data_IF_394097238891
#
_entry.id   IF_394097238891
#
_cell.length_a   1.000
_cell.length_b   1.000
_cell.length_c   1.000
_cell.angle_alpha   90.00
_cell.angle_beta   90.00
_cell.angle_gamma   90.00
#
_symmetry.space_group_name_H-M   'P 1'
#
loop_
_entity.id
_entity.type
_entity.pdbx_description
1 polymer ?
#
# COMPACT_ATOMS: atom_id res chain seq x y z
N UNK A 1 42.68 -21.90 -18.49
CA UNK A 1 41.89 -20.86 -16.86
C UNK A 1 41.95 -19.74 -16.97
N UNK A 2 41.78 -18.51 -18.23
CA UNK A 2 41.21 -17.63 -18.36
C UNK A 2 39.37 -17.18 -18.63
N UNK A 3 38.79 -18.46 -18.91
CA UNK A 3 37.41 -18.82 -19.26
C UNK A 3 36.96 -18.89 -17.71
N UNK A 4 37.28 -20.32 -17.04
CA UNK A 4 36.60 -20.40 -16.33
C UNK A 4 36.34 -19.45 -14.73
N UNK A 5 37.52 -18.36 -14.73
CA UNK A 5 37.70 -17.44 -13.57
C UNK A 5 36.06 -16.12 -14.11
N UNK A 6 35.59 -16.16 -15.47
CA UNK A 6 34.37 -15.39 -15.86
C UNK A 6 32.93 -15.98 -15.71
N UNK A 7 33.30 -17.24 -15.60
CA UNK A 7 31.87 -17.90 -15.18
C UNK A 7 31.55 -18.07 -13.98
N UNK A 8 32.63 -17.86 -13.08
CA UNK A 8 32.32 -17.76 -11.40
C UNK A 8 32.08 -16.32 -10.96
N UNK A 9 32.36 -15.47 -11.35
CA UNK A 9 32.47 -13.64 -11.77
C UNK A 9 30.88 -13.93 -12.41
N UNK A 10 30.24 -14.52 -13.36
CA UNK A 10 29.52 -14.08 -13.85
C UNK A 10 28.20 -15.00 -12.70
N UNK A 11 28.63 -15.74 -11.99
CA UNK A 11 27.23 -16.63 -11.27
C UNK A 11 27.06 -15.88 -9.91
N UNK A 12 28.60 -15.02 -9.64
CA UNK A 12 28.17 -14.28 -8.68
C UNK A 12 27.42 -13.00 -8.34
N UNK A 13 27.39 -12.54 -9.49
CA UNK A 13 26.61 -11.46 -9.85
C UNK A 13 25.14 -11.90 -10.01
N UNK A 14 24.22 -12.85 -10.17
CA UNK A 14 23.18 -13.59 -10.15
C UNK A 14 22.20 -13.68 -9.46
N UNK A 15 23.18 -14.10 -7.67
CA UNK A 15 22.61 -14.04 -6.72
C UNK A 15 22.52 -13.00 -5.65
N UNK A 16 23.14 -11.47 -6.53
CA UNK A 16 23.08 -10.42 -5.77
C UNK A 16 21.78 -9.74 -6.31
N UNK A 17 21.19 -9.94 -7.08
CA UNK A 17 19.90 -9.35 -7.78
C UNK A 17 18.28 -10.12 -6.74
N UNK A 18 18.44 -11.36 -6.51
CA UNK A 18 16.97 -11.78 -6.03
C UNK A 18 17.36 -11.87 -4.52
N UNK A 19 18.27 -11.44 -4.06
CA UNK A 19 18.56 -10.58 -2.24
C UNK A 19 18.44 -9.41 -2.25
N UNK A 20 18.35 -8.73 -3.32
CA UNK A 20 17.95 -7.10 -3.23
C UNK A 20 16.56 -7.03 -3.14
N UNK A 21 15.68 -7.88 -4.05
CA UNK A 21 14.42 -7.50 -4.52
C UNK A 21 13.35 -8.00 -2.90
N UNK A 22 13.86 -9.24 -2.40
CA UNK A 22 13.45 -9.93 -0.96
C UNK A 22 13.34 -8.55 0.04
N UNK A 23 14.87 -7.90 -0.14
CA UNK A 23 15.22 -7.17 1.31
C UNK A 23 14.02 -5.93 0.86
N UNK A 24 13.34 -5.41 -0.16
CA UNK A 24 12.71 -4.66 -1.12
C UNK A 24 11.13 -4.68 -0.46
N UNK A 25 10.83 -5.97 -0.54
CA UNK A 25 9.72 -6.62 -0.66
C UNK A 25 9.48 -6.36 0.84
N UNK A 26 10.05 -6.86 1.91
CA UNK A 26 10.15 -7.04 3.38
C UNK A 26 9.98 -5.51 3.58
N UNK A 27 10.81 -4.83 3.45
CA UNK A 27 10.83 -3.64 3.77
C UNK A 27 9.53 -2.77 3.12
N UNK A 28 8.71 -2.97 2.31
CA UNK A 28 7.78 -2.01 1.69
C UNK A 28 6.66 -3.10 2.57
N UNK A 29 6.84 -3.87 2.51
CA UNK A 29 5.89 -4.79 4.00
C UNK A 29 5.45 -4.00 5.05
N UNK A 30 6.93 -3.90 5.61
CA UNK A 30 6.96 -3.46 7.27
C UNK A 30 6.50 -2.02 7.06
N UNK A 31 6.92 -1.10 5.68
CA UNK A 31 6.09 0.19 5.72
C UNK A 31 4.68 0.11 5.42
N UNK A 32 3.98 -0.26 4.56
CA UNK A 32 3.17 -0.36 4.58
C UNK A 32 2.25 -1.21 6.02
N UNK A 33 2.71 -1.66 6.69
CA UNK A 33 2.07 -2.30 8.27
C UNK A 33 2.91 -0.79 9.08
N UNK A 34 3.30 0.02 8.57
CA UNK A 34 3.69 1.10 9.78
C UNK A 34 2.73 2.40 9.58
N UNK A 35 2.48 2.20 8.48
CA UNK A 35 1.34 3.39 7.76
C UNK A 35 0.11 3.32 8.14
N UNK A 36 -0.35 2.23 8.28
CA UNK A 36 -1.88 1.47 8.52
C UNK A 36 -2.54 1.20 7.05
N UNK A 37 -1.96 0.55 6.10
CA UNK A 37 -2.38 0.69 4.74
C UNK A 37 -2.69 -0.71 4.62
N UNK A 38 -1.70 -1.78 5.74
CA UNK A 38 -2.52 -3.33 5.49
C UNK A 38 -3.75 -3.55 6.20
N UNK A 39 -4.02 -2.58 7.07
CA UNK A 39 -6.01 -2.76 8.04
C UNK A 39 -6.51 -2.65 6.69
N UNK A 40 -6.39 -0.88 6.19
CA UNK A 40 -7.41 -0.73 5.13
C UNK A 40 -7.61 -2.13 4.08
N UNK A 41 -6.38 -2.72 3.93
CA UNK A 41 -6.67 -4.15 3.02
C UNK A 41 -7.28 -4.77 3.86
N UNK A 42 -7.39 -5.45 4.77
CA UNK A 42 -7.64 -6.08 6.30
C UNK A 42 -9.15 -5.85 5.61
N UNK A 43 -9.39 -4.73 6.37
CA UNK A 43 -10.83 -4.31 6.09
C UNK A 43 -12.06 -4.73 4.82
N UNK A 44 -10.98 -4.23 3.39
CA UNK A 44 -11.44 -5.03 2.24
C UNK A 44 -11.81 -6.17 2.05
N UNK A 45 -10.95 -7.04 2.57
CA UNK A 45 -11.05 -8.57 2.16
C UNK A 45 -12.05 -9.37 3.52
N UNK A 46 -11.93 -8.77 4.73
CA UNK A 46 -13.20 -8.84 5.65
C UNK A 46 -14.65 -8.71 4.87
N UNK A 47 -14.68 -7.86 4.24
CA UNK A 47 -16.11 -7.44 3.53
C UNK A 47 -15.99 -8.16 2.72
N UNK A 48 -15.55 -8.21 1.69
CA UNK A 48 -15.75 -9.15 1.01
C UNK A 48 -15.92 -10.66 0.83
N UNK A 49 -15.12 -11.28 2.45
CA UNK A 49 -15.71 -12.53 2.68
C UNK A 49 -16.83 -12.37 2.82
N UNK A 50 -18.04 -11.45 4.06
CA UNK A 50 -18.76 -11.52 4.14
C UNK A 50 -19.81 -11.48 3.05
N UNK A 51 -19.84 -10.18 2.10
CA UNK A 51 -20.29 -10.96 0.36
C UNK A 51 -20.33 -11.70 -0.12
N UNK A 52 -19.65 -12.99 0.46
CA UNK A 52 -19.68 -14.24 -0.31
C UNK A 52 -19.97 -15.20 0.37
N UNK A 53 -20.73 -14.88 1.43
CA UNK A 53 -21.04 -15.72 2.85
C UNK A 53 -20.32 -16.89 3.22
N UNK A 54 -18.61 -16.53 2.64
CA UNK A 54 -18.04 -17.83 3.37
C UNK A 54 -17.42 -18.20 4.59
N UNK A 55 -18.37 -18.99 5.60
CA UNK A 55 -17.95 -19.63 6.70
C UNK A 55 -16.74 -20.21 6.46
N UNK A 56 -15.50 -19.17 6.52
CA UNK A 56 -14.34 -19.21 6.97
C UNK A 56 -13.89 -19.97 8.28
N UNK A 57 -13.23 -20.81 8.69
CA UNK A 57 -12.86 -20.85 9.86
C UNK A 57 -11.75 -19.86 10.17
N UNK A 58 -11.40 -19.73 11.28
CA UNK A 58 -10.18 -18.43 11.55
C UNK A 58 -9.00 -18.93 11.20
N UNK A 59 -8.24 -20.17 11.40
CA UNK A 59 -7.29 -20.34 10.89
C UNK A 59 -7.04 -20.24 9.16
N UNK A 60 -8.01 -20.56 8.31
CA UNK A 60 -8.02 -20.71 6.65
C UNK A 60 -8.42 -19.13 6.63
N UNK A 61 -9.25 -18.52 7.31
CA UNK A 61 -9.35 -16.67 7.02
C UNK A 61 -7.93 -16.40 7.20
N UNK A 62 -7.27 -16.27 8.31
CA UNK A 62 -5.68 -15.91 8.59
C UNK A 62 -4.95 -16.21 7.30
N UNK A 63 -4.47 -17.88 6.88
CA UNK A 63 -3.57 -17.99 5.94
C UNK A 63 -4.17 -17.31 4.50
N UNK A 64 -5.19 -17.30 4.11
CA UNK A 64 -5.97 -16.52 2.97
C UNK A 64 -5.83 -15.00 3.27
N UNK A 65 -5.87 -14.31 4.10
CA UNK A 65 -5.39 -13.15 4.09
C UNK A 65 -3.91 -13.00 4.17
N UNK A 66 -2.81 -13.64 4.52
CA UNK A 66 -1.75 -13.50 4.40
C UNK A 66 -1.21 -13.96 3.15
N UNK A 67 -1.69 -14.97 2.20
CA UNK A 67 -1.34 -15.30 0.83
C UNK A 67 -1.89 -13.75 0.35
N UNK A 68 -3.03 -12.99 0.34
CA UNK A 68 -3.89 -12.16 -0.25
C UNK A 68 -2.91 -10.80 -0.33
N UNK A 69 -2.13 -10.27 1.34
CA UNK A 69 -1.49 -9.60 1.43
C UNK A 69 -0.32 -9.66 0.75
N UNK A 70 0.22 -10.73 0.68
CA UNK A 70 1.61 -11.25 -0.10
C UNK A 70 1.79 -10.63 -1.22
N UNK A 71 0.50 -11.45 -2.18
CA UNK A 71 0.19 -11.33 -3.64
C UNK A 71 0.26 -9.80 -3.93
N UNK A 72 -0.67 -8.67 -2.68
CA UNK A 72 -0.42 -7.40 -3.07
C UNK A 72 0.62 -6.56 -3.24
N UNK A 73 1.73 -7.11 -2.46
CA UNK A 73 2.91 -6.49 -2.28
C UNK A 73 3.65 -6.82 -2.91
N UNK A 74 4.27 -7.98 -3.48
CA UNK A 74 4.36 -8.22 -4.78
C UNK A 74 4.11 -7.40 -6.40
N UNK A 75 2.82 -7.26 -6.31
CA UNK A 75 2.46 -6.00 -7.17
C UNK A 75 2.69 -5.12 -6.93
N UNK A 76 2.52 -4.29 -5.49
CA UNK A 76 2.86 -3.01 -5.64
C UNK A 76 4.51 -3.14 -5.66
N UNK A 77 5.15 -3.97 -5.31
CA UNK A 77 6.78 -3.15 -5.30
C UNK A 77 7.14 -2.49 -6.43
N UNK A 78 6.94 -2.81 -8.07
CA UNK A 78 7.53 -2.55 -9.27
C UNK A 78 6.49 -1.32 -9.08
N UNK A 79 5.60 -0.77 -8.58
CA UNK A 79 5.05 0.83 -8.58
C UNK A 79 6.23 1.62 -7.42
N UNK A 80 5.91 0.77 -6.17
CA UNK A 80 6.99 1.50 -5.32
C UNK A 80 8.74 2.20 -5.53
N UNK A 81 8.80 0.73 -6.37
CA UNK A 81 10.06 1.06 -6.87
C UNK A 81 10.55 1.93 -7.65
N UNK A 82 9.88 2.52 -8.46
CA UNK A 82 9.86 3.84 -9.71
C UNK A 82 10.02 5.07 -8.56
N UNK A 83 9.79 5.35 -7.65
CA UNK A 83 9.23 6.34 -6.54
C UNK A 83 10.18 6.32 -5.38
N UNK A 84 9.95 5.03 -4.55
CA UNK A 84 10.64 4.85 -3.71
C UNK A 84 12.23 4.12 -3.00
N UNK A 85 13.31 4.69 -2.68
CA UNK A 85 14.55 4.05 -2.18
C UNK A 85 14.69 3.45 -1.30
N UNK A 86 15.44 2.07 -0.98
CA UNK A 86 15.46 1.45 0.29
C UNK A 86 15.44 2.22 1.02
N UNK A 87 16.53 3.18 1.05
CA UNK A 87 16.85 4.30 2.28
C UNK A 87 15.51 5.27 2.39
N UNK A 88 14.72 5.41 1.59
CA UNK A 88 13.55 6.27 1.81
C UNK A 88 12.67 5.39 2.41
N UNK A 89 12.40 3.88 2.32
CA UNK A 89 11.38 3.27 2.64
C UNK A 89 12.18 3.17 4.56
N UNK A 90 13.27 2.96 4.76
CA UNK A 90 13.45 3.06 6.06
C UNK A 90 13.06 4.35 7.21
N UNK A 91 13.64 5.20 5.80
CA UNK A 91 13.23 6.87 7.02
C UNK A 91 11.32 6.97 6.63
N UNK A 92 11.00 6.46 6.24
CA UNK A 92 10.09 6.35 6.16
C UNK A 92 8.84 5.50 7.50
N UNK A 93 10.00 4.36 7.52
CA UNK A 93 9.57 3.37 8.26
C UNK A 93 9.86 4.09 9.78
N UNK A 94 11.38 4.72 10.26
CA UNK A 94 11.33 5.54 11.50
C UNK A 94 10.28 6.48 11.45
N UNK A 95 10.16 7.34 11.18
CA UNK A 95 9.21 8.59 10.79
C UNK A 95 7.75 7.88 11.24
N UNK A 96 6.99 6.89 10.65
CA UNK A 96 5.72 6.11 11.47
C UNK A 96 5.81 5.30 13.04
N UNK A 97 7.00 5.13 12.93
CA UNK A 97 7.35 4.39 14.53
C UNK A 97 7.33 5.69 15.48
N UNK A 98 7.71 6.91 15.29
CA UNK A 98 7.20 8.27 16.06
C UNK A 98 5.85 8.09 16.60
N UNK A 99 5.76 9.20 17.90
CA UNK A 99 4.60 9.46 18.64
C UNK A 99 3.25 10.11 17.51
N UNK A 100 3.99 11.08 16.69
CA UNK A 100 3.22 11.58 15.91
C UNK A 100 2.82 10.95 14.45
N UNK A 101 4.19 9.87 13.71
CA UNK A 101 3.97 8.81 12.65
C UNK A 101 2.46 8.24 13.15
N UNK A 102 2.83 7.51 14.25
CA UNK A 102 1.94 6.62 14.70
C UNK A 102 0.25 6.88 15.09
N UNK A 103 0.26 8.33 15.30
CA UNK A 103 -1.03 8.86 15.35
C UNK A 103 -1.68 9.30 14.07
N UNK A 104 -0.85 10.04 12.85
CA UNK A 104 -1.17 9.52 11.39
C UNK A 104 -1.38 8.61 10.68
N UNK A 105 -1.01 7.60 10.89
CA UNK A 105 -1.05 6.30 10.51
C UNK A 105 -2.77 6.11 11.08
N UNK A 106 -3.19 5.94 12.50
CA UNK A 106 -4.12 5.21 12.88
C UNK A 106 -5.21 6.70 12.44
N UNK A 107 -4.82 7.70 12.42
CA UNK A 107 -6.28 8.94 12.05
C UNK A 107 -6.21 8.83 10.53
N UNK A 108 -6.06 8.88 9.88
CA UNK A 108 -5.06 9.03 8.27
C UNK A 108 -6.98 8.55 7.71
N UNK A 109 -7.36 6.75 7.91
CA UNK A 109 -8.54 6.40 7.43
C UNK A 109 -9.74 7.41 7.91
N UNK A 110 -9.47 7.69 9.40
CA UNK A 110 -10.89 8.63 10.29
C UNK A 110 -10.64 9.67 9.03
N UNK A 111 -9.75 10.47 8.89
CA UNK A 111 -9.90 11.90 8.79
C UNK A 111 -10.30 11.35 7.13
N UNK A 112 -9.57 10.34 5.61
CA UNK A 112 -10.32 10.39 5.00
C UNK A 112 -11.84 10.00 4.54
N UNK A 113 -12.32 9.44 5.53
CA UNK A 113 -13.47 9.00 5.33
C UNK A 113 -14.81 10.72 5.40
N UNK A 114 -14.00 11.59 6.56
CA UNK A 114 -15.05 13.04 7.22
C UNK A 114 -14.75 13.58 5.88
N UNK A 115 -13.19 13.58 5.67
CA UNK A 115 -13.03 14.25 4.41
C UNK A 115 -14.19 14.10 3.29
N UNK A 116 -13.89 13.28 2.59
CA UNK A 116 -15.06 12.18 1.57
C UNK A 116 -16.28 13.18 1.92
N UNK A 117 -16.51 12.89 2.77
CA UNK A 117 -18.28 13.42 3.11
C UNK A 117 -18.48 14.83 2.96
N UNK A 118 -17.50 15.36 3.03
CA UNK A 118 -17.35 17.11 3.08
C UNK A 118 -17.30 17.42 1.75
N UNK A 119 -16.63 16.62 0.50
CA UNK A 119 -16.32 16.88 -0.76
C UNK A 119 -17.07 16.34 -1.59
N UNK A 120 -18.38 15.55 -0.79
CA UNK A 120 -19.33 15.18 -1.44
C UNK A 120 -20.25 16.20 -1.27
N UNK A 121 -20.50 17.05 -0.40
CA UNK A 121 -21.35 18.72 -0.17
C UNK A 121 -20.88 19.38 -0.68
N UNK A 122 -19.75 19.46 -1.33
CA UNK A 122 -18.91 20.80 -1.60
C UNK A 122 -19.12 20.77 -3.11
N UNK A 123 -18.51 19.12 -3.73
CA UNK A 123 -19.38 18.95 -4.93
C UNK A 123 -20.73 19.89 -5.50
N UNK A 124 -21.51 19.09 -4.65
CA UNK A 124 -23.05 19.63 -4.47
C UNK A 124 -23.32 21.66 -4.84
N UNK A 125 -22.32 21.80 -3.79
CA UNK A 125 -22.74 23.36 -4.04
C UNK A 125 -22.19 24.41 -4.97
N UNK A 126 -20.90 22.97 -5.89
CA UNK A 126 -20.40 23.63 -7.06
C UNK A 126 -21.31 23.67 -8.39
N UNK A 127 -22.20 22.56 -8.65
CA UNK A 127 -23.02 21.96 -9.73
C UNK A 127 -24.40 22.83 -9.06
N UNK A 128 -24.89 23.61 -8.21
CA UNK A 128 -25.56 24.61 -7.53
C UNK A 128 -24.95 26.02 -8.09
N UNK A 129 -23.80 26.54 -7.77
CA UNK A 129 -23.73 27.41 -7.77
C UNK A 129 -23.35 27.73 -9.70
N UNK A 130 -23.00 26.52 -10.46
CA UNK A 130 -22.44 26.21 -12.41
C UNK A 130 -24.00 26.66 -12.74
N UNK A 131 -24.94 26.43 -12.40
CA UNK A 131 -26.51 26.06 -12.88
C UNK A 131 -26.91 27.71 -12.96
N UNK A 132 -26.94 28.25 -11.64
CA UNK A 132 -26.92 30.04 -11.55
C UNK A 132 -26.21 30.85 -12.35
N UNK A 133 -25.16 30.30 -12.84
CA UNK A 133 -23.71 31.30 -13.89
C UNK A 133 -24.86 31.40 -15.23
N UNK A 134 -25.12 29.81 -15.66
CA UNK A 134 -25.50 29.37 -16.84
C UNK A 134 -26.93 29.82 -17.08
N UNK A 135 -27.82 30.27 -15.95
CA UNK A 135 -29.25 30.73 -16.11
C UNK A 135 -28.71 32.40 -15.92
N UNK A 136 -28.09 33.33 -15.59
CA UNK A 136 -28.04 33.90 -16.24
C UNK A 136 -27.50 34.56 -17.57
N UNK A 137 -26.44 34.03 -18.07
CA UNK A 137 -26.02 34.25 -19.61
C UNK A 137 -27.13 33.76 -20.38
N UNK A 138 -28.68 33.76 -20.56
CA UNK A 138 -29.50 33.43 -21.31
C UNK A 138 -30.16 34.29 -20.93
#
# INVERSE_FOLDING_TARGET
MKKSLFTVIFLLFINLGFSQDDNYKSLLTEFLYAQGGIETFDATIAQMSNMFGAKLNQEKYNEFKTEMISALVDKLVPVYKKHLSVSDLKAAILMYKTPIGKKLAEMTPLITQETMQVSIGWSMEIAQKMQGIIEIDK
#
